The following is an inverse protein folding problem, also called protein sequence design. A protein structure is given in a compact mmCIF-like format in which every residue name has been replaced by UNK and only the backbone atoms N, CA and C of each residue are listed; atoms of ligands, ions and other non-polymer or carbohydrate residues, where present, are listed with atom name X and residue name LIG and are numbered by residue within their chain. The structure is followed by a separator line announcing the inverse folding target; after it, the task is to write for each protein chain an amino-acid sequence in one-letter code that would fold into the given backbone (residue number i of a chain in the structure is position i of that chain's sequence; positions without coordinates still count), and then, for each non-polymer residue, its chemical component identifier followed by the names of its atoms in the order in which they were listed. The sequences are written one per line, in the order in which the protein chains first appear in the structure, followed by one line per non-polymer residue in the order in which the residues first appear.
data_IF_682488487583
#
_entry.id   IF_682488487583
#
_cell.length_a   1.000
_cell.length_b   1.000
_cell.length_c   1.000
_cell.angle_alpha   90.00
_cell.angle_beta   90.00
_cell.angle_gamma   90.00
#
_symmetry.space_group_name_H-M   'P 1'
#
loop_
_entity.id
_entity.type
_entity.pdbx_description
1 polymer ?
#
# COMPACT_ATOMS: atom_id res chain seq x y z
N UNK A 1 15.28 1.43 25.39
CA UNK A 1 14.83 0.92 24.02
C UNK A 1 15.48 1.05 23.10
N UNK A 2 15.88 -0.40 22.69
CA UNK A 2 16.99 -0.44 21.43
C UNK A 2 16.24 0.35 20.42
N UNK A 3 16.83 1.13 19.45
CA UNK A 3 16.22 2.46 18.77
C UNK A 3 16.87 1.02 17.55
N UNK A 4 15.71 0.58 17.00
CA UNK A 4 15.43 -0.58 16.35
C UNK A 4 15.35 0.08 14.76
N UNK A 5 15.60 1.25 14.49
CA UNK A 5 16.13 1.88 13.33
C UNK A 5 17.29 1.16 12.37
N UNK A 6 18.52 1.25 13.75
CA UNK A 6 19.68 0.95 12.97
C UNK A 6 19.52 -0.86 13.41
N UNK A 7 19.24 -1.40 13.09
CA UNK A 7 19.22 -3.10 12.66
C UNK A 7 19.99 -2.89 11.56
N UNK A 8 21.20 -3.92 11.49
CA UNK A 8 22.31 -4.04 10.35
C UNK A 8 21.30 -4.49 9.25
N UNK A 9 21.13 -4.47 8.05
CA UNK A 9 20.08 -5.62 7.01
C UNK A 9 21.38 -6.06 6.53
N UNK A 10 20.72 -7.47 7.15
CA UNK A 10 21.39 -9.01 6.93
C UNK A 10 21.17 -9.55 5.45
N UNK A 11 22.44 -9.46 4.42
CA UNK A 11 21.62 -10.10 3.62
C UNK A 11 20.79 -11.33 3.68
N UNK A 12 19.92 -12.09 2.65
CA UNK A 12 19.08 -13.23 3.34
C UNK A 12 19.73 -14.65 2.93
N UNK A 13 21.19 -14.64 1.82
CA UNK A 13 22.25 -15.50 2.21
C UNK A 13 22.98 -15.89 3.43
N UNK A 14 23.26 -15.03 4.03
CA UNK A 14 23.70 -15.06 5.53
C UNK A 14 22.75 -15.00 6.36
N UNK A 15 21.59 -14.57 6.31
CA UNK A 15 20.31 -15.27 6.93
C UNK A 15 20.31 -16.71 7.43
N UNK A 16 20.10 -17.16 5.80
CA UNK A 16 20.36 -18.64 5.58
C UNK A 16 21.20 -19.92 6.10
N UNK A 17 22.42 -19.10 5.73
CA UNK A 17 23.80 -19.63 6.52
C UNK A 17 23.85 -19.36 8.24
N UNK A 18 23.34 -18.55 8.75
CA UNK A 18 23.71 -18.44 10.51
C UNK A 18 22.72 -19.34 11.12
N UNK A 19 20.97 -19.44 10.37
CA UNK A 19 19.91 -20.27 10.81
C UNK A 19 20.18 -21.61 10.51
N UNK A 20 20.60 -21.96 9.35
CA UNK A 20 21.42 -23.25 8.85
C UNK A 20 22.71 -23.88 9.57
N UNK A 21 23.69 -23.20 9.99
CA UNK A 21 24.78 -23.35 11.14
C UNK A 21 24.25 -24.16 12.13
N UNK A 22 23.78 -23.00 12.94
CA UNK A 22 22.90 -22.79 14.29
C UNK A 22 22.19 -24.04 14.17
N UNK A 23 20.93 -24.59 13.38
CA UNK A 23 20.50 -25.84 13.14
C UNK A 23 21.24 -27.06 13.41
N UNK A 24 22.01 -26.83 12.60
CA UNK A 24 22.89 -28.59 12.48
C UNK A 24 23.97 -28.63 13.31
N UNK A 25 24.48 -27.46 14.19
CA UNK A 25 25.24 -27.42 15.47
C UNK A 25 24.09 -28.22 16.83
N UNK A 26 22.86 -27.62 16.53
CA UNK A 26 21.78 -28.08 17.66
C UNK A 26 21.50 -29.79 17.18
N UNK A 27 21.44 -29.90 15.72
CA UNK A 27 21.39 -31.46 15.52
C UNK A 27 22.49 -32.02 15.77
N UNK A 28 23.58 -32.07 15.61
CA UNK A 28 24.87 -32.71 16.17
C UNK A 28 24.83 -32.35 18.22
N UNK A 29 24.65 -31.27 18.41
CA UNK A 29 24.84 -31.72 19.79
C UNK A 29 24.10 -32.60 20.31
N UNK A 30 22.22 -32.60 20.31
CA UNK A 30 21.59 -33.54 20.02
C UNK A 30 21.80 -35.09 19.47
N UNK A 31 22.16 -34.98 19.03
CA UNK A 31 22.96 -36.75 18.52
C UNK A 31 23.93 -37.01 19.39
N UNK A 32 24.89 -36.46 19.52
CA UNK A 32 25.96 -36.56 20.82
C UNK A 32 25.22 -37.21 21.80
N UNK A 33 24.67 -36.03 22.47
CA UNK A 33 24.06 -36.45 23.57
C UNK A 33 23.00 -37.73 23.46
N UNK A 34 21.91 -38.12 22.68
CA UNK A 34 21.28 -39.45 22.55
C UNK A 34 22.07 -40.88 22.41
N UNK A 35 23.61 -40.53 21.39
CA UNK A 35 24.62 -41.50 21.52
C UNK A 35 25.38 -42.18 22.70
N UNK A 36 25.51 -41.02 23.56
CA UNK A 36 26.38 -41.29 24.95
C UNK A 36 25.25 -41.69 25.96
N UNK A 37 24.00 -41.36 26.19
CA UNK A 37 23.27 -41.65 26.99
C UNK A 37 23.43 -42.97 27.56
N UNK A 38 23.48 -43.87 28.80
CA UNK A 38 23.55 -45.15 28.98
C UNK A 38 24.76 -45.85 29.09
N UNK A 39 26.21 -45.12 28.24
CA UNK A 39 27.14 -45.34 27.95
C UNK A 39 28.52 -45.09 28.99
N UNK A 40 29.07 -45.95 30.03
CA UNK A 40 29.62 -45.54 31.03
C UNK A 40 31.06 -44.86 30.02
N UNK A 41 31.57 -43.99 31.49
CA UNK A 41 32.92 -42.92 31.16
C UNK A 41 32.97 -41.74 29.80
N UNK A 42 31.18 -41.61 29.23
CA UNK A 42 31.22 -40.27 28.57
C UNK A 42 30.65 -39.23 29.48
N UNK A 43 30.74 -39.12 30.96
CA UNK A 43 29.82 -38.23 31.54
C UNK A 43 29.97 -36.44 30.76
N UNK A 44 31.38 -36.41 30.57
CA UNK A 44 31.99 -35.05 30.38
C UNK A 44 31.63 -34.80 28.66
N UNK A 45 31.35 -35.74 28.10
CA UNK A 45 30.85 -35.57 26.47
C UNK A 45 28.76 -35.20 26.47
N UNK A 46 28.62 -35.84 27.39
CA UNK A 46 26.72 -35.42 27.85
C UNK A 46 27.19 -34.16 28.18
N UNK A 47 27.73 -33.68 29.22
CA UNK A 47 27.48 -32.37 29.64
C UNK A 47 28.29 -31.48 28.39
N UNK A 48 29.33 -31.40 27.45
CA UNK A 48 29.74 -30.49 26.70
C UNK A 48 28.75 -30.41 25.76
N UNK A 49 27.93 -31.48 25.71
CA UNK A 49 26.90 -31.64 24.40
C UNK A 49 25.76 -30.82 24.86
N UNK A 50 25.05 -30.87 26.07
CA UNK A 50 24.03 -30.22 26.36
C UNK A 50 24.01 -28.84 26.97
N UNK A 51 26.15 -28.19 26.76
CA UNK A 51 26.03 -26.90 26.55
C UNK A 51 26.10 -25.96 25.36
N UNK A 52 26.34 -27.10 24.38
CA UNK A 52 26.37 -26.71 23.07
C UNK A 52 24.94 -27.01 22.27
N UNK A 53 23.78 -27.32 22.95
CA UNK A 53 22.90 -27.61 22.20
C UNK A 53 21.75 -26.12 22.80
N UNK A 54 22.20 -25.90 24.49
CA UNK A 54 21.54 -24.51 25.34
C UNK A 54 22.05 -23.87 24.32
N UNK A 55 23.71 -23.17 24.09
CA UNK A 55 23.67 -22.34 23.59
C UNK A 55 23.60 -22.31 22.03
N UNK A 56 23.71 -23.11 21.42
CA UNK A 56 22.98 -23.12 19.70
C UNK A 56 21.34 -22.69 19.88
N UNK A 57 20.68 -23.21 20.49
CA UNK A 57 19.17 -23.33 20.71
C UNK A 57 18.58 -21.57 21.20
N UNK A 58 19.80 -21.55 22.21
CA UNK A 58 19.38 -19.52 22.55
C UNK A 58 19.37 -18.77 21.50
N UNK A 59 20.74 -18.84 20.59
CA UNK A 59 21.34 -18.27 19.76
C UNK A 59 20.79 -18.12 18.28
N UNK A 60 19.75 -19.33 18.18
CA UNK A 60 18.92 -19.59 17.21
C UNK A 60 17.69 -19.18 17.49
N UNK A 61 17.06 -18.87 19.09
CA UNK A 61 15.85 -18.35 18.99
C UNK A 61 16.11 -16.78 18.51
N UNK A 62 17.35 -16.03 19.37
CA UNK A 62 17.95 -14.85 19.32
C UNK A 62 17.27 -14.31 17.78
N UNK A 63 18.21 -15.22 16.75
CA UNK A 63 18.71 -14.93 15.78
C UNK A 63 17.17 -14.74 14.71
N UNK A 64 16.20 -15.56 15.14
CA UNK A 64 14.75 -16.10 14.48
C UNK A 64 14.17 -14.65 14.93
N UNK A 65 13.97 -14.26 16.15
CA UNK A 65 13.48 -12.77 16.73
C UNK A 65 14.54 -11.48 15.69
N UNK A 66 15.83 -11.21 15.61
CA UNK A 66 16.07 -10.34 15.09
C UNK A 66 15.67 -10.63 13.16
N UNK A 67 15.89 -11.63 12.84
CA UNK A 67 15.32 -11.91 11.29
C UNK A 67 14.22 -11.38 10.99
N UNK A 68 13.00 -12.06 12.33
CA UNK A 68 12.03 -11.73 11.85
C UNK A 68 11.16 -10.19 12.25
N UNK A 69 12.04 -10.01 13.36
CA UNK A 69 11.89 -8.29 13.97
C UNK A 69 12.72 -7.32 12.70
N UNK A 70 13.08 -7.81 12.01
CA UNK A 70 13.69 -6.96 10.39
C UNK A 70 12.54 -6.92 9.89
N UNK A 71 11.46 -5.82 10.16
CA UNK A 71 10.93 -5.22 8.86
C UNK A 71 11.97 -5.32 8.01
N UNK A 72 11.43 -6.16 6.78
CA UNK A 72 12.34 -6.14 5.34
C UNK A 72 11.60 -5.13 4.52
N UNK A 73 12.30 -4.07 5.16
CA UNK A 73 11.92 -2.85 3.78
C UNK A 73 12.64 -2.92 2.60
N UNK A 74 12.57 -4.11 1.67
CA UNK A 74 13.17 -4.61 0.29
C UNK A 74 11.99 -3.72 -0.57
N UNK A 75 12.78 -2.71 -1.20
CA UNK A 75 12.11 -1.90 -1.98
C UNK A 75 11.47 -2.77 -3.35
N UNK A 76 12.27 -3.94 -3.10
CA UNK A 76 11.33 -4.80 -4.50
C UNK A 76 10.00 -5.24 -3.77
N UNK A 77 9.66 -5.65 -2.17
CA UNK A 77 8.87 -6.05 -1.88
C UNK A 77 8.10 -5.04 -1.61
N UNK A 78 8.09 -3.31 -1.71
CA UNK A 78 7.67 -2.60 -1.58
C UNK A 78 6.68 -2.24 -3.16
N UNK A 79 7.16 -1.93 -3.91
CA UNK A 79 6.84 -2.34 -5.35
C UNK A 79 5.58 -3.01 -5.81
N UNK A 80 6.40 -4.58 -5.71
CA UNK A 80 5.11 -5.89 -5.41
C UNK A 80 3.81 -5.06 -4.62
N UNK A 81 3.93 -5.20 -3.35
CA UNK A 81 2.71 -4.55 -2.86
C UNK A 81 2.11 -3.91 -3.26
N UNK A 82 2.67 -2.53 -4.09
CA UNK A 82 2.04 -1.79 -4.46
C UNK A 82 1.20 -2.07 -5.68
N UNK A 83 2.19 -2.42 -6.30
CA UNK A 83 1.47 -2.88 -7.95
C UNK A 83 0.33 -3.85 -7.45
N UNK A 84 0.23 -4.28 -6.35
CA UNK A 84 -1.11 -5.80 -6.10
C UNK A 84 -2.07 -4.37 -5.17
N UNK A 85 -1.55 -3.56 -4.47
CA UNK A 85 -2.61 -2.80 -4.18
C UNK A 85 -4.27 -1.92 -5.72
N UNK A 86 -2.63 -1.34 -6.07
CA UNK A 86 -2.88 -0.77 -7.54
C UNK A 86 -4.13 -1.97 -8.51
N UNK A 87 -2.90 -2.47 -8.63
CA UNK A 87 -3.63 -3.56 -9.87
C UNK A 87 -4.74 -4.64 -9.87
N UNK A 88 -5.10 -5.18 -8.31
CA UNK A 88 -5.61 -6.13 -8.04
C UNK A 88 -6.80 -5.97 -7.01
N UNK A 89 -6.07 -5.34 -5.87
CA UNK A 89 -7.46 -4.63 -4.94
C UNK A 89 -7.80 -3.54 -4.79
N UNK A 90 -7.29 -2.47 -5.59
CA UNK A 90 -8.52 -1.38 -5.86
C UNK A 90 -9.42 -1.70 -6.95
N UNK A 91 -9.11 -2.05 -8.23
CA UNK A 91 -10.31 -2.37 -9.30
C UNK A 91 -11.25 -3.28 -8.67
N UNK A 92 -10.92 -4.28 -7.78
CA UNK A 92 -11.89 -5.20 -7.51
C UNK A 92 -13.06 -4.58 -6.45
N UNK A 93 -12.32 -3.43 -5.20
CA UNK A 93 -13.42 -2.53 -4.89
C UNK A 93 -14.09 -1.50 -5.85
N UNK A 94 -13.69 -0.96 -6.68
CA UNK A 94 -14.53 0.21 -7.54
C UNK A 94 -15.39 -0.54 -8.23
N UNK A 95 -15.36 -1.87 -8.16
CA UNK A 95 -16.13 -2.73 -9.18
C UNK A 95 -17.55 -2.68 -8.65
N UNK A 96 -17.25 -2.44 -6.96
CA UNK A 96 -18.50 -2.53 -6.04
C UNK A 96 -19.16 -0.52 -6.45
N UNK A 97 -18.58 0.11 -6.58
CA UNK A 97 -19.55 0.74 -7.07
C UNK A 97 -20.68 0.95 -7.91
N UNK A 98 -21.92 1.98 -7.33
CA UNK A 98 -23.14 1.97 -8.03
C UNK A 98 -23.67 3.33 -8.26
N UNK A 99 -24.38 3.54 -9.51
CA UNK A 99 -24.72 5.09 -9.73
C UNK A 99 -25.15 4.85 -8.89
N UNK A 100 -26.12 6.20 -9.06
CA UNK A 100 -27.69 6.70 -8.55
C UNK A 100 -28.84 6.07 -8.79
N UNK A 101 -28.56 4.70 -10.18
CA UNK A 101 -29.91 3.72 -10.57
C UNK A 101 -29.10 2.70 -9.86
N UNK A 102 -28.08 2.48 -8.97
CA UNK A 102 -28.08 1.36 -8.53
C UNK A 102 -27.23 0.38 -9.59
N UNK A 103 -26.47 0.78 -10.31
CA UNK A 103 -25.70 0.42 -11.85
C UNK A 103 -24.60 0.30 -11.29
N UNK A 104 -23.48 -1.15 -11.36
CA UNK A 104 -22.48 -1.60 -11.32
C UNK A 104 -21.70 -0.68 -11.84
N UNK A 105 -20.51 -0.12 -11.77
CA UNK A 105 -19.52 -0.13 -12.94
C UNK A 105 -18.49 -1.46 -13.45
N UNK A 106 -18.17 -1.27 -14.23
CA UNK A 106 -17.00 -1.89 -15.30
C UNK A 106 -15.25 -1.34 -14.81
N UNK A 107 -15.03 -1.98 -14.21
CA UNK A 107 -13.52 -1.32 -14.01
C UNK A 107 -12.60 -1.52 -15.07
N UNK A 108 -11.82 -1.21 -15.88
CA UNK A 108 -10.51 -1.18 -16.73
C UNK A 108 -9.37 -0.60 -15.91
N UNK A 109 -8.18 -0.91 -15.40
CA UNK A 109 -6.95 -0.88 -15.04
C UNK A 109 -5.76 -0.48 -16.02
N UNK A 110 -5.36 0.40 -16.28
CA UNK A 110 -3.63 0.48 -16.63
C UNK A 110 -2.91 -0.42 -16.25
N UNK A 111 -1.56 -0.97 -16.65
CA UNK A 111 -0.39 -0.83 -16.05
C UNK A 111 0.03 0.03 -15.70
N UNK A 112 0.89 0.02 -14.38
CA UNK A 112 1.98 1.03 -13.70
C UNK A 112 1.86 2.39 -14.57
N UNK A 113 1.63 3.76 -14.58
CA UNK A 113 2.56 4.38 -15.23
C UNK A 113 2.50 6.00 -14.68
N UNK A 114 3.16 6.91 -14.97
CA UNK A 114 3.67 8.00 -14.07
C UNK A 114 4.40 8.01 -12.83
N UNK A 115 5.54 6.84 -13.31
CA UNK A 115 6.20 6.77 -11.41
C UNK A 115 5.64 5.51 -10.96
N UNK A 116 4.45 5.70 -10.40
CA UNK A 116 4.29 5.33 -9.14
C UNK A 116 2.17 5.00 -9.21
N UNK A 117 1.56 5.11 -9.92
CA UNK A 117 -0.27 5.55 -10.03
C UNK A 117 -0.04 4.50 -11.27
N UNK A 118 -1.45 4.45 -11.43
CA UNK A 118 -2.53 3.85 -12.46
C UNK A 118 -3.66 4.73 -13.22
N UNK A 119 -3.85 4.88 -14.20
CA UNK A 119 -4.64 4.77 -14.27
C UNK A 119 -6.16 3.91 -14.61
N UNK A 120 -7.45 4.43 -14.25
CA UNK A 120 -8.58 3.63 -14.01
C UNK A 120 -9.91 4.22 -14.79
N UNK A 121 -10.22 3.34 -15.48
CA UNK A 121 -11.59 3.79 -16.54
C UNK A 121 -13.04 2.86 -15.78
N UNK A 122 -13.72 3.65 -15.39
CA UNK A 122 -14.87 3.11 -14.70
C UNK A 122 -16.07 4.07 -15.63
N UNK A 123 -16.57 2.63 -16.06
CA UNK A 123 -18.33 2.68 -16.66
C UNK A 123 -19.49 2.00 -16.50
N UNK A 124 -20.43 2.58 -16.68
CA UNK A 124 -21.77 1.33 -16.87
C UNK A 124 -22.36 2.14 -18.29
N UNK A 125 -23.84 2.22 -18.29
CA UNK A 125 -24.24 2.43 -19.64
C UNK A 125 -24.62 3.80 -19.06
N UNK A 126 -24.90 4.76 -17.59
CA UNK A 126 -25.28 6.04 -17.60
C UNK A 126 -24.05 7.05 -17.63
N UNK A 127 -23.28 6.21 -17.10
CA UNK A 127 -21.76 7.37 -16.41
C UNK A 127 -20.45 6.83 -16.72
N UNK A 128 -19.75 7.68 -17.05
CA UNK A 128 -17.89 7.24 -18.08
C UNK A 128 -17.33 7.99 -17.14
N UNK A 129 -16.51 7.97 -16.49
CA UNK A 129 -15.08 8.88 -15.64
C UNK A 129 -13.92 7.91 -16.05
N UNK A 130 -13.15 8.93 -15.59
CA UNK A 130 -11.61 8.38 -15.27
C UNK A 130 -10.87 8.98 -14.03
N UNK A 131 -9.96 8.25 -13.10
CA UNK A 131 -9.42 8.84 -12.50
C UNK A 131 -7.95 7.92 -12.64
N UNK A 132 -6.71 9.05 -11.46
CA UNK A 132 -5.72 8.17 -11.78
C UNK A 132 -5.44 7.99 -10.30
N UNK A 133 -4.67 6.95 -9.61
CA UNK A 133 -4.12 7.05 -8.40
C UNK A 133 -2.72 6.56 -7.94
N UNK A 134 -2.15 7.48 -7.97
CA UNK A 134 -0.40 7.50 -7.62
C UNK A 134 -0.51 6.97 -5.95
N UNK A 135 0.04 6.14 -5.85
CA UNK A 135 0.99 5.69 -4.48
C UNK A 135 2.09 6.01 -4.09
N UNK A 136 2.43 6.38 -3.00
CA UNK A 136 4.27 6.99 -2.78
C UNK A 136 4.39 6.28 -1.74
N UNK A 137 4.35 5.01 -1.39
CA UNK A 137 4.69 4.53 -0.48
C UNK A 137 3.89 4.97 1.23
N UNK A 138 4.10 6.10 1.53
CA UNK A 138 3.38 6.33 2.26
C UNK A 138 2.52 7.62 2.10
N UNK A 139 2.38 8.35 1.00
CA UNK A 139 1.17 8.86 0.61
C UNK A 139 0.58 8.33 -1.03
N UNK A 140 -0.52 9.07 -0.73
CA UNK A 140 -1.66 8.73 -1.77
C UNK A 140 -1.74 9.79 -2.79
N UNK A 141 -2.15 9.75 -3.80
CA UNK A 141 -2.46 10.94 -4.83
C UNK A 141 -4.17 10.50 -5.71
N UNK A 142 -5.12 11.12 -5.33
CA UNK A 142 -6.27 10.26 -6.36
C UNK A 142 -6.39 11.63 -7.05
N UNK A 143 -6.43 11.52 -8.06
CA UNK A 143 -6.78 12.84 -9.13
C UNK A 143 -7.78 12.49 -10.28
N UNK A 144 -8.83 13.11 -10.09
CA UNK A 144 -9.89 13.07 -11.21
C UNK A 144 -9.90 14.15 -12.26
N UNK A 145 -10.37 14.03 -13.21
CA UNK A 145 -10.43 15.27 -14.39
C UNK A 145 -12.09 15.76 -14.80
N UNK A 146 -12.13 16.46 -14.78
CA UNK A 146 -14.04 17.35 -15.40
C UNK A 146 -13.71 17.92 -16.60
N UNK A 147 -14.62 17.62 -17.60
CA UNK A 147 -14.56 18.30 -18.80
C UNK A 147 -15.58 19.42 -18.44
N UNK A 148 -15.04 20.51 -18.34
CA UNK A 148 -15.97 21.60 -17.89
C UNK A 148 -15.48 23.39 -18.33
N UNK A 149 -16.41 23.68 -18.86
CA UNK A 149 -15.99 25.49 -18.75
C UNK A 149 -16.51 26.50 -17.82
N UNK A 150 -17.44 26.03 -16.80
CA UNK A 150 -17.72 26.29 -15.19
C UNK A 150 -16.61 26.44 -14.50
N UNK A 151 -16.68 27.42 -13.79
CA UNK A 151 -14.84 28.50 -13.03
C UNK A 151 -14.91 27.05 -11.82
N UNK A 152 -13.48 27.02 -11.12
CA UNK A 152 -13.55 26.32 -10.06
C UNK A 152 -14.32 26.44 -8.85
N UNK A 153 -14.74 27.84 -8.32
CA UNK A 153 -15.72 27.95 -7.48
C UNK A 153 -17.00 27.59 -7.40
N UNK A 154 -17.72 27.20 -8.87
CA UNK A 154 -18.87 26.57 -9.05
C UNK A 154 -18.18 25.29 -8.54
N UNK A 155 -17.55 24.23 -9.05
CA UNK A 155 -17.11 23.04 -9.10
C UNK A 155 -17.18 22.65 -7.42
N UNK A 156 -16.26 23.35 -7.19
CA UNK A 156 -15.71 23.54 -5.14
C UNK A 156 -17.55 23.12 -4.43
N UNK A 157 -18.17 24.11 -5.13
CA UNK A 157 -19.58 24.62 -4.02
C UNK A 157 -20.49 23.17 -4.73
N UNK A 158 -20.53 22.70 -5.74
CA UNK A 158 -21.19 21.52 -6.51
C UNK A 158 -20.88 20.30 -5.41
N UNK A 159 -19.06 20.14 -5.40
CA UNK A 159 -18.63 19.04 -4.69
C UNK A 159 -18.26 19.32 -3.44
N UNK A 160 -18.78 20.06 -2.64
CA UNK A 160 -18.54 20.49 -1.42
C UNK A 160 -18.56 19.29 -0.21
N UNK A 161 -19.27 18.88 -0.41
CA UNK A 161 -19.97 17.74 0.20
C UNK A 161 -18.72 16.38 0.07
N UNK A 162 -18.86 16.55 -1.12
CA UNK A 162 -17.76 15.05 -1.84
C UNK A 162 -16.75 15.59 -0.93
N UNK A 163 -16.00 16.26 -1.29
CA UNK A 163 -14.34 16.76 -0.99
C UNK A 163 -14.29 17.21 0.39
N UNK A 164 -15.61 17.63 1.10
CA UNK A 164 -15.48 17.86 2.64
C UNK A 164 -15.11 16.73 3.63
N UNK A 165 -15.91 15.81 2.88
CA UNK A 165 -16.31 14.66 3.48
C UNK A 165 -14.68 14.07 3.50
N UNK A 166 -14.34 13.78 2.34
CA UNK A 166 -12.49 12.99 2.36
C UNK A 166 -11.50 14.18 2.99
N UNK A 167 -11.73 15.86 3.29
CA UNK A 167 -11.16 16.41 3.93
C UNK A 167 -10.81 15.93 5.42
N UNK A 168 -12.54 16.22 5.74
CA UNK A 168 -12.61 15.53 7.32
C UNK A 168 -11.72 14.27 8.02
N UNK A 169 -11.50 13.37 6.94
CA UNK A 169 -10.69 12.20 6.94
C UNK A 169 -9.29 12.49 6.52
N UNK A 170 -9.12 13.61 6.47
CA UNK A 170 -7.31 13.71 6.43
C UNK A 170 -6.91 13.74 4.79
N UNK A 171 -7.26 13.68 4.07
CA UNK A 171 -7.17 14.48 2.60
C UNK A 171 -7.00 15.99 2.35
N UNK A 172 -6.09 16.17 1.95
CA UNK A 172 -5.92 17.37 0.82
C UNK A 172 -6.60 17.33 -0.05
N UNK A 173 -7.48 18.69 -0.51
CA UNK A 173 -8.03 18.74 -1.71
C UNK A 173 -7.39 19.69 -2.74
N UNK A 174 -6.93 20.00 -3.73
CA UNK A 174 -6.52 20.72 -4.51
C UNK A 174 -7.50 20.89 -6.04
N UNK A 175 -8.39 22.30 -6.87
CA UNK A 175 -8.74 22.17 -7.66
C UNK A 175 -7.53 23.20 -8.90
N UNK A 176 -7.20 22.48 -10.09
CA UNK A 176 -6.38 23.86 -10.75
C UNK A 176 -7.41 23.42 -12.04
N UNK A 177 -7.37 24.71 -13.08
CA UNK A 177 -7.46 24.65 -14.54
C UNK A 177 -6.38 23.85 -15.10
N UNK A 178 -6.48 23.10 -15.92
CA UNK A 178 -5.39 22.34 -17.11
C UNK A 178 -6.40 22.73 -17.94
N UNK A 179 -5.13 22.27 -19.09
CA UNK A 179 -5.65 22.68 -20.51
C UNK A 179 -4.80 21.18 -20.60
N UNK A 180 -5.62 20.14 -21.71
CA UNK A 180 -4.70 18.96 -22.06
C UNK A 180 -3.87 18.84 -23.67
N UNK A 181 -2.93 19.17 -22.97
CA UNK A 181 -1.99 19.36 -24.60
C UNK A 181 -2.42 18.39 -25.84
N UNK A 182 -2.31 17.32 -25.89
CA UNK A 182 -3.11 16.34 -26.82
C UNK A 182 -4.29 16.99 -27.42
N UNK A 183 -5.16 17.44 -26.83
CA UNK A 183 -6.79 17.35 -27.50
C UNK A 183 -7.16 18.82 -27.86
N UNK A 184 -6.11 19.96 -26.44
CA UNK A 184 -6.81 21.38 -26.57
C UNK A 184 -7.75 21.44 -25.44
N UNK A 185 -8.55 20.63 -25.01
CA UNK A 185 -9.38 20.03 -24.19
C UNK A 185 -9.40 20.75 -22.77
N UNK A 186 -9.89 21.91 -22.18
CA UNK A 186 -10.60 22.60 -20.95
C UNK A 186 -10.87 21.90 -19.89
N UNK A 187 -10.23 21.04 -18.98
CA UNK A 187 -10.62 20.27 -17.52
C UNK A 187 -10.29 21.19 -16.65
N UNK A 188 -11.29 20.77 -15.43
CA UNK A 188 -10.55 21.39 -13.99
C UNK A 188 -10.13 19.79 -13.41
N UNK A 189 -9.06 20.11 -13.10
CA UNK A 189 -7.70 18.78 -12.28
C UNK A 189 -8.49 18.47 -10.72
N UNK A 190 -8.88 17.77 -10.01
CA UNK A 190 -9.02 17.45 -8.51
C UNK A 190 -8.07 16.55 -8.10
N UNK A 191 -7.26 16.82 -6.94
CA UNK A 191 -6.17 16.43 -6.74
C UNK A 191 -6.50 15.98 -5.02
N UNK A 192 -6.62 14.75 -4.83
CA UNK A 192 -6.96 14.62 -3.20
C UNK A 192 -5.47 13.50 -2.62
N UNK A 193 -4.91 14.23 -1.90
CA UNK A 193 -3.64 13.85 -1.89
C UNK A 193 -4.10 13.56 0.03
N UNK A 194 -3.81 12.23 0.30
CA UNK A 194 -3.19 11.61 1.54
C UNK A 194 -2.18 10.86 2.24
N UNK A 195 -1.68 11.43 3.62
CA UNK A 195 -2.23 12.37 4.58
C UNK A 195 -2.35 13.70 4.04
N UNK A 196 -2.98 14.51 4.05
CA UNK A 196 -3.14 16.27 3.59
C UNK A 196 -2.18 16.97 4.67
N UNK A 197 -1.85 16.86 6.00
CA UNK A 197 -0.96 17.36 6.44
C UNK A 197 0.84 16.39 6.60
N UNK A 198 1.53 16.65 6.52
CA UNK A 198 2.63 16.05 6.94
C UNK A 198 2.86 16.74 8.65
N UNK A 199 3.32 16.45 9.35
CA UNK A 199 3.49 16.48 10.58
C UNK A 199 4.82 15.66 10.50
N UNK A 200 5.78 16.26 10.23
CA UNK A 200 7.61 15.46 10.24
C UNK A 200 7.54 14.73 10.97
N UNK A 201 7.00 14.35 12.14
CA UNK A 201 7.42 13.52 13.68
C UNK A 201 6.85 11.65 13.20
N UNK A 202 5.49 11.63 12.45
CA UNK A 202 4.81 10.57 12.48
C UNK A 202 4.60 10.16 11.33
N UNK A 203 5.06 10.24 9.93
CA UNK A 203 5.34 9.14 9.06
C UNK A 203 4.76 7.57 9.20
N UNK A 204 3.50 7.56 9.21
CA UNK A 204 3.61 5.93 9.90
C UNK A 204 4.55 5.22 8.31
N UNK A 205 5.52 4.48 8.29
CA UNK A 205 5.93 3.79 6.99
C UNK A 205 5.03 2.80 7.09
N UNK A 206 4.22 2.11 7.93
CA UNK A 206 3.04 1.44 7.71
C UNK A 206 1.81 1.46 7.45
N UNK A 207 1.91 2.08 6.44
CA UNK A 207 0.74 1.79 5.32
C UNK A 207 0.48 0.70 4.08
N UNK A 208 1.68 0.62 3.85
CA UNK A 208 1.84 -0.58 2.99
C UNK A 208 1.70 -1.99 3.73
N UNK A 209 2.18 -1.62 5.19
CA UNK A 209 2.44 -3.27 6.03
C UNK A 209 1.45 -3.15 6.65
N UNK A 210 0.01 -2.24 7.10
CA UNK A 210 -1.34 -2.61 7.79
C UNK A 210 -2.08 -3.31 6.79
N UNK A 211 -2.76 -4.04 6.90
CA UNK A 211 -3.90 -4.68 6.22
C UNK A 211 -5.09 -3.67 6.18
N UNK A 212 -5.55 -3.37 7.55
CA UNK A 212 -6.30 -2.25 7.90
C UNK A 212 -6.42 -0.85 7.32
N UNK A 213 -4.98 -0.58 7.61
CA UNK A 213 -4.85 0.85 6.08
C UNK A 213 -5.06 0.69 4.86
N UNK A 214 -4.80 -0.85 4.63
CA UNK A 214 -4.95 -0.38 2.93
C UNK A 214 -6.17 -0.83 2.52
N UNK A 215 -7.29 -1.44 3.60
CA UNK A 215 -8.32 -2.19 3.70
C UNK A 215 -9.11 -0.31 3.50
N UNK A 216 -9.02 0.35 5.05
CA UNK A 216 -9.68 1.87 4.86
C UNK A 216 -9.29 2.23 3.48
N UNK A 217 -8.45 2.76 3.17
CA UNK A 217 -7.92 3.53 1.95
C UNK A 217 -8.53 3.52 0.64
N UNK A 218 -8.75 1.92 0.58
CA UNK A 218 -9.97 1.04 -0.53
C UNK A 218 -10.70 1.77 -0.50
N UNK A 219 -11.39 1.34 0.29
CA UNK A 219 -12.88 1.72 0.51
C UNK A 219 -12.99 3.24 0.83
N UNK A 220 -12.48 4.21 1.20
CA UNK A 220 -12.64 5.27 1.43
C UNK A 220 -11.69 5.87 -0.06
N UNK A 221 -11.27 5.47 -0.42
CA UNK A 221 -11.45 6.26 -2.58
C UNK A 221 -12.88 5.84 -2.74
N UNK A 222 -12.99 4.44 -2.59
CA UNK A 222 -14.08 4.12 -3.55
C UNK A 222 -15.95 5.01 -3.22
N UNK A 223 -15.71 5.00 -1.90
CA UNK A 223 -16.41 6.20 -1.45
C UNK A 223 -16.74 7.15 -1.62
N UNK A 224 -15.46 8.15 -1.84
CA UNK A 224 -15.08 9.04 -2.36
C UNK A 224 -15.61 9.38 -3.72
N UNK A 225 -15.10 8.20 -4.42
CA UNK A 225 -15.26 8.17 -5.86
C UNK A 225 -16.67 7.80 -6.21
N UNK A 226 -17.41 7.32 -5.41
CA UNK A 226 -19.40 6.87 -5.60
C UNK A 226 -19.70 7.94 -5.37
N UNK A 227 -19.53 8.86 -4.44
CA UNK A 227 -20.16 10.10 -4.10
C UNK A 227 -19.44 11.11 -5.24
N UNK A 228 -18.48 11.48 -5.85
CA UNK A 228 -18.33 11.83 -6.75
C UNK A 228 -19.12 12.02 -8.05
N UNK A 229 -19.17 10.50 -7.96
CA UNK A 229 -19.86 10.43 -9.41
C UNK A 229 -21.48 10.51 -9.06
N UNK A 230 -22.15 10.04 -7.77
CA UNK A 230 -23.17 10.89 -7.65
C UNK A 230 -23.66 12.17 -7.61
N UNK A 231 -22.95 12.71 -7.06
CA UNK A 231 -22.92 13.81 -6.86
C UNK A 231 -22.59 14.71 -8.33
N UNK A 232 -22.10 14.46 -9.64
CA UNK A 232 -21.67 14.68 -10.76
C UNK A 232 -22.86 14.67 -11.35
N UNK A 233 -24.04 13.51 -11.45
CA UNK A 233 -25.20 12.87 -11.87
C UNK A 233 -26.36 13.91 -11.27
N UNK A 234 -26.22 14.09 -9.95
CA UNK A 234 -27.48 15.23 -9.20
C UNK A 234 -27.35 16.33 -9.75
N UNK A 235 -26.17 17.00 -10.38
CA UNK A 235 -25.45 18.31 -10.94
C UNK A 235 -25.53 18.51 -12.39
N UNK A 236 -26.01 17.23 -12.88
CA UNK A 236 -25.44 17.19 -14.36
C UNK A 236 -24.21 17.49 -15.08
N UNK A 237 -23.20 17.34 -14.10
CA UNK A 237 -22.02 17.61 -14.32
C UNK A 237 -21.20 16.72 -15.07
N UNK A 238 -20.58 16.95 -16.48
CA UNK A 238 -19.85 15.77 -17.26
C UNK A 238 -18.34 15.51 -16.36
N UNK A 239 -18.40 14.36 -16.38
CA UNK A 239 -17.11 13.99 -15.44
C UNK A 239 -16.26 12.55 -16.52
N UNK A 240 -16.96 13.10 -17.92
CA UNK A 240 -16.06 12.26 -18.89
C UNK A 240 -15.11 12.98 -19.49
N UNK A 241 -13.49 12.80 -19.60
CA UNK A 241 -12.73 13.53 -20.47
C UNK A 241 -12.24 12.17 -21.56
N UNK A 242 -11.65 13.09 -22.74
CA UNK A 242 -11.03 12.11 -23.18
C UNK A 242 -9.39 11.92 -22.57
N UNK A 243 -9.22 12.94 -22.60
CA UNK A 243 -7.44 12.59 -21.50
C UNK A 243 -7.80 11.83 -20.56
N UNK A 244 -6.53 10.96 -20.29
CA UNK A 244 -5.98 10.14 -19.28
C UNK A 244 -5.25 11.05 -18.13
N UNK A 245 -6.06 11.31 -16.24
CA UNK A 245 -5.79 11.97 -15.44
C UNK A 245 -4.63 11.09 -15.55
N UNK A 246 -3.42 12.59 -15.07
CA UNK A 246 -1.77 12.48 -15.05
C UNK A 246 -1.47 13.42 -13.72
N UNK A 247 -0.03 12.67 -12.90
CA UNK A 247 0.75 14.19 -13.01
C UNK A 247 0.75 15.04 -13.83
N UNK A 248 0.34 16.59 -13.68
CA UNK A 248 0.42 17.48 -14.91
C UNK A 248 2.01 18.07 -14.81
#
# INVERSE_FOLDING_TARGET
MIDSKKLIYLPGWIKLTIVSALTLCLFAAVYVSLSFVGVPDHSDWILLSLSLAQLAATALVISLILIFGEREANLHYLISKTEMLLLNNMPKTLRKIEDSHGQKLNVAVSAINNIFGANYHLENKNTKTKMWIGFNVDRIIVAYFLKTAESIETIQSIFQYTFGGAESVGYKVNFEHATIKSSGEQVISIWCTWPGMQDGINISTDLLNSPDKKLFIIQDIAMMTQSFIRTAERNSVNIYTDADPAPL
#
